data_IF_242834537422
#
_entry.id   IF_242834537422
#
_cell.length_a   1.000
_cell.length_b   1.000
_cell.length_c   1.000
_cell.angle_alpha   90.00
_cell.angle_beta   90.00
_cell.angle_gamma   90.00
#
_symmetry.space_group_name_H-M   'P 1'
#
loop_
_entity.id
_entity.type
_entity.pdbx_description
1 polymer ?
#
# COMPACT_ATOMS: atom_id res chain seq x y z
N UNK A 1 -11.14 -7.27 2.80
CA UNK A 1 -10.65 -8.19 4.07
C UNK A 1 -9.12 -7.83 3.79
N UNK A 2 -7.81 -7.65 4.50
CA UNK A 2 -6.57 -7.03 4.27
C UNK A 2 -5.71 -8.32 4.96
N UNK A 3 -4.62 -8.08 4.34
CA UNK A 3 -3.67 -9.30 4.41
C UNK A 3 -2.30 -8.58 4.65
N UNK A 4 -1.12 -8.42 5.55
CA UNK A 4 0.28 -8.25 5.32
C UNK A 4 1.30 -9.39 5.30
N UNK A 5 2.30 -9.13 3.92
CA UNK A 5 3.14 -9.96 4.15
C UNK A 5 4.11 -9.32 4.25
N UNK A 6 5.35 -10.24 5.32
CA UNK A 6 5.85 -9.54 6.10
C UNK A 6 7.40 -9.64 4.26
N UNK A 7 7.72 -10.39 3.57
CA UNK A 7 8.58 -11.04 2.38
C UNK A 7 8.96 -9.53 1.88
N UNK A 8 10.01 -9.22 1.62
CA UNK A 8 10.37 -8.03 0.99
C UNK A 8 10.62 -8.27 -0.49
N UNK A 9 9.94 -7.60 -1.44
CA UNK A 9 9.29 -7.19 -2.81
C UNK A 9 9.56 -5.81 -3.13
N UNK A 10 9.92 -6.08 -4.27
CA UNK A 10 9.75 -4.69 -5.46
C UNK A 10 8.34 -5.04 -5.51
N UNK A 11 8.29 -3.66 -5.57
CA UNK A 11 6.57 -3.01 -5.70
C UNK A 11 5.65 -3.78 -6.96
N UNK A 12 6.44 -3.98 -8.17
CA UNK A 12 5.69 -4.53 -9.31
C UNK A 12 5.82 -6.17 -8.66
N UNK A 13 6.48 -6.87 -7.91
CA UNK A 13 6.28 -8.06 -7.46
C UNK A 13 5.53 -8.47 -6.55
N UNK A 14 5.25 -7.35 -5.38
CA UNK A 14 4.28 -7.18 -4.39
C UNK A 14 2.82 -7.20 -4.91
N UNK A 15 2.74 -6.36 -6.20
CA UNK A 15 1.44 -6.70 -6.64
C UNK A 15 1.10 -7.74 -7.67
N UNK A 16 2.20 -8.66 -7.88
CA UNK A 16 1.83 -9.39 -8.31
C UNK A 16 1.37 -10.50 -7.52
N UNK A 17 2.20 -10.68 -6.25
CA UNK A 17 1.66 -11.36 -5.46
C UNK A 17 0.13 -11.31 -4.76
N UNK A 18 0.20 -9.98 -4.59
CA UNK A 18 -1.59 -9.59 -3.97
C UNK A 18 -2.41 -10.21 -5.36
N UNK A 19 -2.30 -10.09 -6.81
CA UNK A 19 -2.95 -10.25 -7.15
C UNK A 19 -2.90 -11.92 -7.87
N UNK A 20 -2.03 -13.03 -7.60
CA UNK A 20 -2.11 -14.07 -7.02
C UNK A 20 -2.85 -14.69 -5.89
N UNK A 21 -2.99 -14.04 -5.45
CA UNK A 21 -3.99 -14.23 -3.85
C UNK A 21 -5.50 -13.84 -4.37
N UNK A 22 -5.77 -13.26 -5.15
CA UNK A 22 -7.03 -12.84 -5.46
C UNK A 22 -7.53 -10.96 -4.97
N UNK A 23 -6.21 -10.45 -5.17
CA UNK A 23 -6.69 -8.90 -4.74
C UNK A 23 -5.52 -8.04 -4.81
N UNK A 24 -5.60 -7.37 -4.77
CA UNK A 24 -4.57 -5.68 -5.35
C UNK A 24 -3.71 -5.63 -3.72
N UNK A 25 -2.45 -4.81 -4.48
CA UNK A 25 -2.05 -3.61 -2.89
C UNK A 25 -3.56 -3.29 -3.01
N UNK A 26 -2.99 -2.53 -1.40
CA UNK A 26 -4.32 -1.58 -0.87
C UNK A 26 -4.46 -0.87 -1.00
N UNK A 27 -5.85 -0.24 -1.61
CA UNK A 27 -6.28 1.21 -1.75
C UNK A 27 -6.54 2.07 -0.57
N UNK A 28 -6.28 3.15 -0.24
CA UNK A 28 -6.94 3.58 0.80
C UNK A 28 -7.93 5.04 0.24
N UNK A 29 -9.00 4.58 0.91
CA UNK A 29 -10.10 5.78 0.72
C UNK A 29 -10.14 6.68 1.83
N UNK A 30 -10.19 7.13 3.04
CA UNK A 30 -10.06 7.78 3.96
C UNK A 30 -9.11 7.52 5.04
N UNK A 31 -9.18 8.39 6.28
CA UNK A 31 -8.43 9.06 6.98
C UNK A 31 -8.53 7.57 8.27
N UNK A 32 -9.31 6.87 8.57
CA UNK A 32 -9.79 5.83 9.48
C UNK A 32 -9.61 4.94 8.54
N UNK A 33 -9.69 4.56 7.32
CA UNK A 33 -8.60 3.24 6.41
C UNK A 33 -7.41 3.27 6.95
N UNK A 34 -6.97 4.45 6.61
CA UNK A 34 -5.24 4.53 6.71
C UNK A 34 -4.54 4.24 8.46
N UNK A 35 -5.58 4.48 9.17
CA UNK A 35 -5.25 4.17 10.79
C UNK A 35 -5.28 2.86 11.24
N UNK A 36 -6.29 2.30 10.16
CA UNK A 36 -6.87 1.04 10.88
C UNK A 36 -5.55 -0.08 9.85
N UNK A 37 -5.27 0.51 8.58
CA UNK A 37 -4.14 -0.46 7.98
C UNK A 37 -2.58 -0.12 8.86
N UNK A 38 -2.71 0.84 8.93
CA UNK A 38 -1.08 1.34 9.77
C UNK A 38 -1.04 0.64 10.97
N UNK A 39 -1.97 0.48 11.68
CA UNK A 39 -2.04 -0.34 13.08
C UNK A 39 -2.11 -2.11 13.08
N UNK A 40 -3.03 -2.14 11.98
CA UNK A 40 -2.55 -3.48 11.56
C UNK A 40 -1.57 -4.22 11.24
N UNK A 41 -0.61 -2.96 10.10
CA UNK A 41 0.72 -3.31 9.14
C UNK A 41 1.75 -3.36 10.84
N UNK A 42 1.60 -2.62 11.78
CA UNK A 42 2.64 -2.66 13.26
C UNK A 42 2.78 -3.40 13.89
N UNK A 43 1.30 -4.50 13.86
CA UNK A 43 0.80 -5.71 14.81
C UNK A 43 1.62 -6.84 13.82
N UNK A 44 1.27 -7.03 12.08
CA UNK A 44 1.53 -8.09 11.40
C UNK A 44 2.75 -7.87 10.79
N UNK A 45 3.62 -6.83 10.78
CA UNK A 45 4.65 -7.01 10.35
C UNK A 45 5.78 -6.68 11.96
N UNK A 46 5.75 -7.33 12.65
CA UNK A 46 6.41 -7.28 13.78
C UNK A 46 8.03 -7.57 13.75
N UNK A 47 8.15 -8.60 12.51
CA UNK A 47 9.22 -9.63 12.44
C UNK A 47 9.83 -9.30 11.56
N UNK A 48 9.30 -8.52 10.48
CA UNK A 48 10.30 -7.38 9.46
C UNK A 48 11.19 -6.42 10.28
N UNK A 49 12.19 -5.98 9.26
CA UNK A 49 12.95 -4.52 9.70
C UNK A 49 12.90 -3.55 9.00
N UNK A 50 11.84 -3.64 8.04
CA UNK A 50 11.47 -2.93 6.78
C UNK A 50 10.24 -1.91 7.95
N UNK A 51 10.63 -0.58 7.64
CA UNK A 51 10.00 0.18 8.28
C UNK A 51 8.73 0.84 7.40
N UNK A 52 9.05 0.52 6.20
CA UNK A 52 7.48 0.77 5.60
C UNK A 52 7.42 -0.63 5.32
N UNK A 53 5.68 -0.45 4.41
CA UNK A 53 5.30 -1.26 3.09
C UNK A 53 4.54 -0.52 2.37
N UNK A 54 4.27 -1.34 1.04
CA UNK A 54 4.03 -0.87 -0.09
C UNK A 54 2.69 -1.15 -0.19
N UNK A 55 1.57 0.41 -0.38
CA UNK A 55 0.08 0.02 -0.79
C UNK A 55 0.08 0.01 -2.46
N UNK A 56 -1.32 0.18 -2.67
CA UNK A 56 -1.22 0.08 -4.52
C UNK A 56 -1.38 1.51 -4.89
N UNK A 57 -0.71 2.94 -4.89
CA UNK A 57 -0.80 4.02 -4.79
C UNK A 57 0.76 3.52 -5.74
N UNK A 58 0.67 4.11 -7.19
CA UNK A 58 1.44 4.23 -7.94
C UNK A 58 1.25 4.99 -8.98
N UNK A 59 2.05 5.54 -9.49
CA UNK A 59 2.54 6.64 -10.98
C UNK A 59 3.36 6.21 -12.23
N UNK A 60 3.05 4.66 -12.61
CA UNK A 60 3.60 3.92 -13.39
C UNK A 60 2.92 4.00 -14.80
N UNK A 61 1.48 4.08 -14.59
CA UNK A 61 0.67 4.67 -15.76
C UNK A 61 1.16 5.80 -16.72
N UNK A 62 1.63 6.97 -15.83
CA UNK A 62 1.25 8.48 -15.66
C UNK A 62 2.07 8.83 -14.82
N UNK A 63 3.46 9.21 -15.07
CA UNK A 63 4.73 9.78 -13.87
C UNK A 63 3.61 11.31 -13.52
N UNK A 64 3.69 11.53 -12.22
CA UNK A 64 3.16 12.24 -12.02
C UNK A 64 1.43 12.49 -11.57
N UNK A 65 1.16 11.06 -12.25
CA UNK A 65 -0.53 10.98 -11.72
C UNK A 65 -0.88 9.59 -10.65
N UNK A 66 -1.13 9.56 -9.62
CA UNK A 66 -0.81 8.60 -8.57
C UNK A 66 -1.94 7.92 -8.84
N UNK A 67 -2.43 6.33 -9.17
CA UNK A 67 -3.65 5.91 -9.14
C UNK A 67 -3.82 4.64 -8.20
N UNK A 68 -4.77 4.02 -7.90
CA UNK A 68 -4.38 2.95 -7.09
C UNK A 68 -4.54 1.62 -7.96
N UNK A 69 -3.62 0.47 -7.84
CA UNK A 69 -3.36 -0.87 -8.81
C UNK A 69 -4.93 -1.32 -9.26
N UNK A 70 -5.68 -0.89 -8.00
CA UNK A 70 -7.15 -1.65 -7.62
C UNK A 70 -8.25 -1.44 -8.81
N UNK A 71 -8.00 0.03 -9.25
CA UNK A 71 -8.57 0.91 -9.37
C UNK A 71 -9.68 1.49 -8.98
N UNK A 72 -9.54 1.69 -7.88
CA UNK A 72 -10.33 2.52 -7.00
C UNK A 72 -9.95 3.99 -7.23
N UNK A 73 -11.06 5.04 -6.85
CA UNK A 73 -10.97 6.65 -6.74
C UNK A 73 -9.62 6.92 -6.04
N UNK A 74 -8.82 8.00 -6.54
CA UNK A 74 -7.76 8.43 -6.20
C UNK A 74 -8.46 9.23 -5.48
N UNK A 75 -8.53 9.10 -4.03
CA UNK A 75 -9.14 10.90 -3.27
C UNK A 75 -8.67 11.18 -1.97
N UNK A 76 -7.72 10.07 -1.37
CA UNK A 76 -7.31 9.97 -0.01
C UNK A 76 -5.93 10.01 -0.16
N UNK A 77 -5.27 10.71 0.69
CA UNK A 77 -3.46 11.40 0.15
C UNK A 77 -3.22 10.88 1.66
N UNK A 78 -2.34 10.58 2.10
CA UNK A 78 -1.54 10.69 3.68
C UNK A 78 -0.02 10.80 3.27
N UNK A 79 0.64 11.71 2.65
CA UNK A 79 1.61 11.89 2.16
C UNK A 79 2.66 11.85 3.21
N UNK A 80 3.76 11.14 3.84
CA UNK A 80 4.60 11.34 4.95
C UNK A 80 5.54 12.50 4.51
N UNK A 81 5.90 13.50 5.24
CA UNK A 81 6.56 14.52 5.21
C UNK A 81 7.97 14.22 4.63
N UNK A 82 8.50 14.09 3.40
CA UNK A 82 9.66 14.03 2.46
C UNK A 82 9.98 12.56 1.87
N UNK A 83 8.80 12.11 1.62
CA UNK A 83 8.79 10.81 1.12
C UNK A 83 7.48 10.28 -0.05
N UNK A 84 7.65 10.14 -1.11
CA UNK A 84 6.24 9.94 -1.92
C UNK A 84 5.96 8.13 -1.40
N UNK A 85 4.75 8.52 -0.05
CA UNK A 85 4.46 7.37 0.37
C UNK A 85 3.44 7.51 1.51
N UNK A 86 1.82 7.01 0.55
CA UNK A 86 0.75 7.60 1.99
C UNK A 86 1.16 6.89 3.05
N UNK A 87 1.18 6.68 4.33
CA UNK A 87 1.74 6.02 5.75
C UNK A 87 0.19 6.52 6.43
#
# INVERSE_FOLDING_TARGET
CYTFTSEPAAFALAEQNCINQGGHLVSISNAFENDVISDNAKTALTSTTASDFWTGASDLVTTGKWAWTDGSNFQYTNWGSGTHGIV
#
